data_IF_658464835438
#
_entry.id   IF_658464835438
#
_cell.length_a   1.000
_cell.length_b   1.000
_cell.length_c   1.000
_cell.angle_alpha   90.00
_cell.angle_beta   90.00
_cell.angle_gamma   90.00
#
_symmetry.space_group_name_H-M   'P 1'
#
loop_
_entity.id
_entity.type
_entity.pdbx_description
1 polymer ?
#
# COMPACT_ATOMS: atom_id res chain seq x y z
N UNK A 1 -24.31 -2.78 -13.79
CA UNK A 1 -23.61 -2.23 -13.38
C UNK A 1 -22.04 -2.12 -14.45
N UNK A 2 -21.61 -0.78 -15.23
CA UNK A 2 -20.57 -0.81 -16.20
C UNK A 2 -19.02 -1.91 -15.44
N UNK A 3 -18.89 -2.54 -16.28
CA UNK A 3 -17.69 -3.09 -15.51
C UNK A 3 -16.36 -2.69 -15.35
N UNK A 4 -15.61 -2.65 -14.40
CA UNK A 4 -14.50 -1.54 -14.20
C UNK A 4 -13.28 -2.63 -13.22
N UNK A 5 -12.35 -1.98 -13.16
CA UNK A 5 -11.38 -2.86 -12.44
C UNK A 5 -10.76 -1.73 -11.30
N UNK A 6 -10.23 -2.30 -9.76
CA UNK A 6 -9.54 -2.10 -9.16
C UNK A 6 -8.00 -1.85 -9.31
N UNK A 7 -6.64 -0.81 -9.44
CA UNK A 7 -5.76 -1.43 -9.66
C UNK A 7 -5.26 -1.79 -8.07
N UNK A 8 -4.68 -2.78 -7.93
CA UNK A 8 -4.09 -3.38 -6.21
C UNK A 8 -2.49 -3.87 -6.75
N UNK A 9 -1.68 -3.09 -5.65
CA UNK A 9 -0.24 -2.84 -6.11
C UNK A 9 0.57 -4.69 -6.31
N UNK A 10 1.21 -4.87 -7.41
CA UNK A 10 1.77 -5.79 -7.60
C UNK A 10 2.28 -6.87 -5.65
N UNK A 11 2.68 -5.74 -5.12
CA UNK A 11 4.07 -5.87 -4.34
C UNK A 11 2.61 -7.67 -3.10
N UNK A 12 1.53 -6.70 -2.72
CA UNK A 12 0.53 -7.24 -2.29
C UNK A 12 0.62 -8.70 -2.98
N UNK A 13 0.62 -9.01 -4.14
CA UNK A 13 0.42 -10.39 -4.53
C UNK A 13 2.15 -11.25 -4.60
N UNK A 14 3.02 -10.51 -5.02
CA UNK A 14 3.98 -10.48 -4.70
C UNK A 14 5.14 -11.25 -3.54
N UNK A 15 4.75 -10.30 -2.59
CA UNK A 15 5.41 -10.46 -1.33
C UNK A 15 4.58 -10.38 -0.26
N UNK A 16 3.34 -10.26 -0.60
CA UNK A 16 2.54 -9.80 0.84
C UNK A 16 1.59 -10.82 1.30
N UNK A 17 1.02 -11.81 0.25
CA UNK A 17 0.18 -12.47 0.10
C UNK A 17 0.50 -14.03 0.61
N UNK A 18 1.56 -14.09 1.09
CA UNK A 18 1.91 -14.96 1.79
C UNK A 18 2.19 -15.08 3.38
N UNK A 19 1.85 -13.89 3.61
CA UNK A 19 2.30 -13.75 5.11
C UNK A 19 0.75 -12.36 5.60
N UNK A 20 -0.21 -12.42 4.83
CA UNK A 20 -1.41 -12.21 5.18
C UNK A 20 -2.35 -13.56 5.05
N UNK A 21 -3.37 -13.04 6.70
CA UNK A 21 -3.96 -14.17 7.02
C UNK A 21 -5.14 -13.96 5.92
N UNK A 22 -6.34 -14.72 5.58
CA UNK A 22 -7.64 -14.86 4.66
C UNK A 22 -8.37 -13.81 5.15
N UNK A 23 -8.88 -13.32 6.89
CA UNK A 23 -9.18 -11.96 7.21
C UNK A 23 -9.09 -11.24 6.85
N UNK A 24 -7.22 -10.82 7.14
CA UNK A 24 -6.62 -9.78 7.11
C UNK A 24 -6.60 -8.96 5.40
N UNK A 25 -6.64 -10.31 4.43
CA UNK A 25 -6.68 -10.31 3.24
C UNK A 25 -7.92 -9.07 2.61
N UNK A 26 -9.07 -9.84 2.87
CA UNK A 26 -10.39 -9.40 3.03
C UNK A 26 -10.46 -7.80 3.21
N UNK A 27 -9.93 -7.60 4.41
CA UNK A 27 -9.75 -7.01 4.68
C UNK A 27 -9.39 -5.66 4.22
N UNK A 28 -7.76 -5.95 3.94
CA UNK A 28 -6.79 -4.75 3.25
C UNK A 28 -7.17 -4.66 1.41
N UNK A 29 -8.43 -5.63 0.67
CA UNK A 29 -8.76 -5.69 -0.81
C UNK A 29 -9.80 -4.36 -0.68
N UNK A 30 -10.69 -4.79 0.81
CA UNK A 30 -11.77 -3.79 0.86
C UNK A 30 -11.33 -2.00 1.09
N UNK A 31 -10.00 -1.73 1.81
CA UNK A 31 -9.37 -0.23 1.82
C UNK A 31 -8.99 0.11 0.13
N UNK A 32 -8.13 -0.91 -0.44
CA UNK A 32 -7.87 -0.40 -1.58
C UNK A 32 -8.82 -0.51 -2.23
N UNK A 33 -10.14 -1.65 -2.51
CA UNK A 33 -11.12 -0.71 -3.28
C UNK A 33 -11.44 0.83 -3.28
N UNK A 34 -11.70 0.68 -1.50
CA UNK A 34 -12.21 2.21 -1.04
C UNK A 34 -11.61 3.49 -1.67
N UNK A 35 -10.06 3.37 -1.47
CA UNK A 35 -9.02 3.87 -2.10
C UNK A 35 -8.68 4.21 -3.13
N UNK A 36 -7.92 3.31 -3.92
CA UNK A 36 -7.21 3.16 -5.33
C UNK A 36 -8.66 2.93 -6.55
N UNK A 37 -9.91 2.53 -5.88
CA UNK A 37 -10.74 2.08 -6.74
C UNK A 37 -11.64 2.88 -6.78
N UNK A 38 -11.50 4.42 -6.61
CA UNK A 38 -12.01 5.64 -6.51
C UNK A 38 -11.07 7.46 -7.36
N UNK A 39 -11.32 7.90 -7.88
CA UNK A 39 -11.08 9.25 -8.21
C UNK A 39 -11.72 10.14 -7.18
N UNK A 40 -10.71 10.63 -6.75
CA UNK A 40 -10.91 12.31 -5.88
C UNK A 40 -11.58 12.84 -7.02
N UNK A 41 -12.69 13.77 -6.78
CA UNK A 41 -13.38 14.45 -7.74
C UNK A 41 -12.60 15.95 -7.60
N UNK A 42 -12.21 16.09 -6.72
CA UNK A 42 -11.67 17.07 -6.47
C UNK A 42 -9.83 17.54 -7.39
N UNK A 43 -9.42 15.93 -7.16
CA UNK A 43 -8.45 16.40 -7.67
C UNK A 43 -7.20 15.54 -9.10
N UNK A 44 -8.81 15.14 -9.59
CA UNK A 44 -8.91 13.77 -10.71
C UNK A 44 -7.63 12.94 -10.68
N UNK A 45 -7.13 12.39 -9.25
CA UNK A 45 -6.67 11.69 -9.21
C UNK A 45 -7.00 10.86 -7.99
N UNK A 46 -6.54 9.06 -8.23
CA UNK A 46 -6.38 7.95 -7.23
C UNK A 46 -6.56 8.49 -5.77
N UNK A 47 -7.91 7.59 -5.09
CA UNK A 47 -7.86 8.85 -3.01
C UNK A 47 -6.56 7.83 -2.66
N UNK A 48 -5.53 8.29 -1.94
CA UNK A 48 -5.05 7.76 -0.92
C UNK A 48 -5.61 7.40 0.38
N UNK A 49 -6.52 7.70 0.73
CA UNK A 49 -6.94 7.27 1.66
C UNK A 49 -8.42 7.58 1.73
N UNK A 50 -9.05 6.85 2.50
CA UNK A 50 -10.87 7.08 2.72
C UNK A 50 -10.79 6.44 4.07
N UNK A 51 -12.21 7.16 4.33
CA UNK A 51 -13.59 7.09 5.54
C UNK A 51 -14.02 5.82 5.66
N UNK A 52 -13.76 4.79 6.36
CA UNK A 52 -14.35 3.46 6.17
C UNK A 52 -14.62 2.93 7.60
N UNK A 53 -16.35 2.83 7.62
CA UNK A 53 -16.87 2.60 8.68
C UNK A 53 -17.11 0.97 9.31
N UNK A 54 -17.22 0.68 10.24
CA UNK A 54 -16.52 -0.77 10.92
C UNK A 54 -17.74 -1.74 10.05
N UNK A 55 -19.09 -0.74 9.91
CA UNK A 55 -20.63 -1.42 9.36
C UNK A 55 -20.11 -1.83 7.72
N UNK A 56 -19.23 -0.31 7.12
CA UNK A 56 -18.72 -0.83 5.74
C UNK A 56 -18.07 -2.48 5.48
N UNK A 57 -17.05 -2.31 6.71
CA UNK A 57 -15.92 -3.43 6.63
C UNK A 57 -17.05 -4.51 6.86
N UNK A 58 -17.77 -4.50 7.26
CA UNK A 58 -18.77 -6.10 7.60
C UNK A 58 -19.42 -6.23 6.92
N UNK A 59 -20.18 -5.26 5.97
CA UNK A 59 -20.67 -5.37 5.09
C UNK A 59 -19.81 -5.83 3.81
N UNK A 60 -18.66 -5.48 3.64
CA UNK A 60 -18.03 -5.88 2.17
C UNK A 60 -17.20 -7.08 2.33
N UNK A 61 -16.87 -7.52 3.80
CA UNK A 61 -16.06 -8.46 4.04
C UNK A 61 -16.59 -9.49 4.46
N UNK A 62 -17.78 -9.51 4.72
CA UNK A 62 -18.83 -10.98 5.61
C UNK A 62 -18.12 -11.32 6.28
N UNK A 63 -17.08 -10.21 7.45
CA UNK A 63 -16.33 -10.79 8.73
C UNK A 63 -17.51 -10.13 10.06
N UNK A 64 -17.23 -10.52 11.10
CA UNK A 64 -17.68 -10.23 12.17
C UNK A 64 -16.86 -9.37 12.80
N UNK A 65 -17.25 -8.55 13.78
CA UNK A 65 -16.54 -7.25 13.95
C UNK A 65 -15.64 -7.21 14.95
N UNK A 66 -15.47 -8.64 15.34
CA UNK A 66 -14.24 -9.02 16.71
C UNK A 66 -13.15 -9.42 15.24
N UNK A 67 -13.42 -10.20 14.47
CA UNK A 67 -12.48 -10.71 13.56
C UNK A 67 -12.15 -9.30 12.56
N UNK A 68 -12.82 -8.22 12.39
CA UNK A 68 -12.12 -7.00 11.56
C UNK A 68 -11.31 -6.09 12.83
N UNK A 69 -12.04 -5.92 13.66
CA UNK A 69 -11.40 -5.10 14.70
C UNK A 69 -9.55 -6.10 14.76
N UNK A 70 -9.73 -7.01 15.52
CA UNK A 70 -8.45 -8.45 15.45
C UNK A 70 -7.27 -8.17 13.76
N UNK A 71 -8.32 -8.20 12.47
CA UNK A 71 -7.52 -7.91 11.39
C UNK A 71 -6.66 -6.45 11.07
N UNK A 72 -7.19 -5.58 11.46
CA UNK A 72 -7.03 -4.16 11.31
C UNK A 72 -5.62 -3.82 12.41
N UNK A 73 -6.03 -4.55 13.39
CA UNK A 73 -4.85 -4.12 14.37
C UNK A 73 -3.67 -5.31 13.99
N UNK A 74 -3.91 -6.24 13.47
CA UNK A 74 -2.35 -7.00 12.88
C UNK A 74 -1.90 -6.28 11.30
N UNK A 75 -3.09 -6.15 10.42
CA UNK A 75 -2.35 -5.32 9.41
C UNK A 75 -1.65 -3.73 9.94
N UNK A 76 -2.00 -3.30 10.86
CA UNK A 76 -1.43 -2.07 11.67
C UNK A 76 0.09 -2.64 11.97
N UNK A 77 0.15 -3.22 12.88
CA UNK A 77 0.91 -4.12 13.05
C UNK A 77 2.12 -4.40 12.28
N UNK A 78 1.82 -4.74 10.98
CA UNK A 78 2.04 -5.14 9.70
C UNK A 78 3.08 -3.90 9.07
N UNK A 79 2.51 -2.97 9.36
CA UNK A 79 2.77 -1.77 8.56
C UNK A 79 2.08 -2.09 7.48
N UNK A 80 1.04 -2.25 6.99
CA UNK A 80 0.87 -2.62 5.94
C UNK A 80 -0.77 -1.25 5.19
N UNK A 81 -1.11 -0.96 6.47
CA UNK A 81 -1.92 0.35 6.82
C UNK A 81 -1.69 0.97 7.74
N UNK A 82 -1.94 2.57 7.41
CA UNK A 82 -2.00 3.63 8.23
C UNK A 82 -3.49 4.27 8.47
N UNK A 83 -3.69 4.33 9.67
CA UNK A 83 -4.97 4.41 10.19
C UNK A 83 -5.10 5.91 11.20
N UNK A 84 -5.72 6.94 10.67
CA UNK A 84 -5.29 8.11 11.14
C UNK A 84 -7.06 8.84 11.59
N UNK A 85 -6.95 9.54 12.84
CA UNK A 85 -8.24 10.50 12.56
C UNK A 85 -8.73 11.65 11.39
N UNK A 86 -9.45 12.43 12.24
CA UNK A 86 -9.76 13.81 10.85
C UNK A 86 -8.23 14.79 11.06
N UNK A 87 -7.72 15.01 12.15
CA UNK A 87 -6.50 16.02 12.45
C UNK A 87 -5.14 15.23 11.68
N UNK A 88 -5.52 13.64 11.05
CA UNK A 88 -4.06 13.17 10.55
C UNK A 88 -3.41 12.76 11.84
N UNK A 89 -3.47 12.76 12.99
CA UNK A 89 -3.14 11.72 14.15
C UNK A 89 -3.33 10.11 14.04
N UNK A 90 -2.13 9.47 14.28
CA UNK A 90 -2.15 8.58 14.34
C UNK A 90 -2.90 7.04 15.32
N UNK A 91 -3.50 6.43 14.65
CA UNK A 91 -4.14 5.14 15.17
C UNK A 91 -3.95 4.24 15.78
N UNK A 92 -2.73 3.97 15.95
CA UNK A 92 -2.17 2.86 16.37
C UNK A 92 -2.43 1.77 16.97
N UNK A 93 -3.15 2.15 18.25
CA UNK A 93 -3.43 1.31 19.60
C UNK A 93 -5.35 0.98 19.59
N UNK A 94 -5.88 0.19 19.58
CA UNK A 94 -7.46 -0.10 19.61
C UNK A 94 -7.95 0.96 20.66
N UNK A 95 -7.29 1.05 21.67
CA UNK A 95 -8.19 2.51 22.72
C UNK A 95 -7.79 4.00 22.39
N UNK A 96 -6.82 4.33 21.03
CA UNK A 96 -7.32 5.37 20.37
C UNK A 96 -8.13 5.46 19.28
N UNK A 97 -8.55 4.40 18.97
CA UNK A 97 -9.62 4.11 17.85
C UNK A 97 -11.08 4.48 18.58
N UNK A 98 -11.38 3.83 20.03
CA UNK A 98 -12.52 3.84 20.32
C UNK A 98 -13.06 5.25 20.44
N UNK A 99 -14.22 5.56 20.29
CA UNK A 99 -14.17 6.71 20.47
C UNK A 99 -14.32 7.87 19.62
N UNK A 100 -13.62 8.03 18.32
CA UNK A 100 -13.26 8.41 17.08
C UNK A 100 -14.33 8.34 16.18
N UNK A 101 -14.98 9.68 15.98
CA UNK A 101 -16.03 9.38 15.04
C UNK A 101 -15.65 9.58 13.68
N UNK A 102 -14.51 9.87 12.84
CA UNK A 102 -14.10 9.25 11.77
C UNK A 102 -12.85 8.87 12.09
N UNK A 103 -12.59 7.81 11.05
CA UNK A 103 -11.64 6.81 11.26
C UNK A 103 -11.05 6.69 9.74
N UNK A 104 -10.04 7.26 9.49
CA UNK A 104 -9.37 7.21 7.64
C UNK A 104 -8.63 5.98 7.57
N UNK A 105 -8.76 5.38 6.62
CA UNK A 105 -7.80 4.07 6.16
C UNK A 105 -6.78 4.63 5.03
N UNK A 106 -5.45 4.31 4.85
CA UNK A 106 -4.64 4.68 3.70
C UNK A 106 -4.26 2.99 3.70
N UNK A 107 -3.26 2.81 2.70
CA UNK A 107 -1.96 1.60 2.46
C UNK A 107 -1.04 2.01 2.28
N UNK A 108 -0.55 1.35 3.18
CA UNK A 108 1.02 1.92 2.54
C UNK A 108 1.90 1.33 1.91
N UNK A 109 2.60 1.46 0.60
CA UNK A 109 3.39 1.31 -0.57
C UNK A 109 4.71 1.00 0.06
N UNK A 110 5.64 1.96 0.81
CA UNK A 110 6.63 1.92 1.01
C UNK A 110 6.70 0.83 2.69
N UNK A 111 6.83 -0.16 2.83
CA UNK A 111 7.08 -0.94 3.80
C UNK A 111 8.40 -0.99 3.86
N UNK A 112 9.56 -0.68 4.66
CA UNK A 112 10.56 -0.93 4.59
C UNK A 112 11.18 -2.42 4.30
N UNK A 113 11.81 -2.56 3.47
CA UNK A 113 12.37 -4.00 3.65
C UNK A 113 13.15 -4.80 4.34
N UNK A 114 12.83 -4.79 5.67
CA UNK A 114 13.36 -5.51 6.99
C UNK A 114 12.48 -6.69 7.44
N UNK A 115 12.92 -7.93 7.14
CA UNK A 115 12.58 -9.18 7.56
C UNK A 115 11.74 -10.04 6.48
N UNK A 116 12.60 -9.71 4.97
CA UNK A 116 12.21 -10.83 3.73
C UNK A 116 13.47 -11.41 3.40
N UNK A 117 14.17 -12.61 3.92
CA UNK A 117 14.96 -13.15 3.29
C UNK A 117 14.70 -13.37 1.60
N UNK A 118 14.54 -12.87 1.13
CA UNK A 118 14.80 -13.27 -0.60
C UNK A 118 14.96 -14.54 -1.12
N UNK A 119 14.02 -15.87 -0.62
CA UNK A 119 14.45 -16.77 -1.58
C UNK A 119 13.39 -16.85 -2.66
N UNK A 120 13.80 -16.08 -3.75
CA UNK A 120 13.93 -16.28 -4.87
C UNK A 120 14.40 -17.15 -5.53
N UNK A 121 13.80 -18.34 -5.61
CA UNK A 121 14.10 -19.48 -6.33
C UNK A 121 14.44 -18.61 -7.71
N UNK A 122 15.41 -18.73 -8.35
CA UNK A 122 15.13 -18.19 -9.95
C UNK A 122 15.04 -18.96 -11.00
N UNK A 123 13.21 -19.66 -11.30
CA UNK A 123 12.97 -20.32 -12.32
C UNK A 123 12.10 -19.15 -12.46
N UNK A 124 12.41 -18.51 -13.94
CA UNK A 124 11.52 -18.34 -15.10
C UNK A 124 9.97 -18.01 -15.06
N UNK A 125 9.66 -16.73 -14.63
CA UNK A 125 8.63 -16.11 -15.50
C UNK A 125 9.28 -15.13 -16.43
N UNK A 126 9.46 -15.56 -17.77
CA UNK A 126 10.43 -14.33 -18.69
C UNK A 126 9.13 -13.07 -18.96
N UNK A 127 9.73 -11.63 -18.96
CA UNK A 127 10.42 -10.91 -20.15
C UNK A 127 10.70 -9.69 -19.69
N UNK A 128 11.61 -9.35 -20.27
CA UNK A 128 12.61 -8.32 -20.00
C UNK A 128 12.06 -6.91 -19.85
N UNK A 129 12.72 -5.59 -19.12
CA UNK A 129 12.87 -4.57 -18.96
C UNK A 129 14.29 -4.03 -18.50
N UNK A 130 14.97 -3.98 -19.49
CA UNK A 130 16.63 -3.65 -19.43
C UNK A 130 16.33 -2.00 -19.01
N UNK A 131 16.42 -1.75 -17.94
CA UNK A 131 16.67 -0.25 -16.98
C UNK A 131 17.75 -0.02 -16.47
N UNK A 132 18.85 -1.25 -16.56
CA UNK A 132 20.59 -0.94 -16.36
C UNK A 132 21.23 -0.46 -17.17
N UNK A 133 20.47 0.10 -18.30
CA UNK A 133 21.74 0.83 -18.91
C UNK A 133 21.03 2.77 -19.19
N UNK A 134 20.12 2.91 -18.82
CA UNK A 134 19.82 4.47 -18.58
C UNK A 134 20.62 5.08 -17.75
N UNK A 135 21.17 4.51 -16.43
CA UNK A 135 21.20 5.00 -15.18
C UNK A 135 22.51 5.29 -15.31
N UNK A 136 23.53 4.60 -16.07
CA UNK A 136 24.75 4.69 -16.25
C UNK A 136 25.57 6.04 -17.23
N UNK A 137 24.46 5.83 -18.48
CA UNK A 137 25.05 6.83 -19.56
C UNK A 137 24.84 8.14 -19.24
N UNK A 138 23.72 8.41 -18.53
CA UNK A 138 23.62 9.96 -18.02
C UNK A 138 24.29 10.17 -16.73
N UNK A 139 24.65 9.40 -15.59
CA UNK A 139 25.50 9.11 -14.31
C UNK A 139 27.03 9.95 -15.10
N UNK A 140 27.61 8.89 -16.37
CA UNK A 140 28.34 9.52 -17.52
C UNK A 140 28.78 11.10 -17.97
N UNK A 141 27.51 11.33 -18.27
CA UNK A 141 27.62 12.44 -19.09
C UNK A 141 27.71 13.90 -17.46
N UNK A 142 26.71 13.49 -16.98
CA UNK A 142 26.73 14.80 -15.48
C UNK A 142 28.60 14.56 -15.14
N UNK A 143 29.37 13.46 -14.88
CA UNK A 143 30.51 13.54 -14.56
C UNK A 143 31.66 14.02 -15.45
N UNK A 144 31.11 13.87 -16.50
CA UNK A 144 32.33 14.20 -17.68
C UNK A 144 31.96 15.77 -17.98
N UNK A 145 30.72 16.15 -17.83
CA UNK A 145 30.34 17.75 -17.40
C UNK A 145 30.63 18.48 -16.92
N UNK A 146 30.63 18.04 -15.05
CA UNK A 146 31.56 18.66 -13.92
C UNK A 146 32.77 18.39 -14.12
N UNK A 147 33.58 17.42 -14.71
CA UNK A 147 34.94 17.26 -14.63
C UNK A 147 35.61 18.66 -15.78
N UNK A 148 34.71 19.28 -17.12
CA UNK A 148 35.17 20.26 -17.87
C UNK A 148 35.33 21.42 -17.20
N UNK A 149 33.72 21.59 -16.42
CA UNK A 149 33.29 22.46 -15.29
C UNK A 149 34.31 23.24 -14.60
N UNK A 150 34.68 22.34 -13.59
CA UNK A 150 36.31 21.98 -12.64
C UNK A 150 37.53 21.92 -13.18
N UNK A 151 37.64 22.10 -14.84
CA UNK A 151 39.26 22.21 -15.03
C UNK A 151 39.90 21.03 -14.70
N UNK A 152 39.31 20.04 -14.71
CA UNK A 152 40.29 18.43 -14.55
C UNK A 152 40.16 17.33 -15.42
#
# INVERSE_FOLDING_TARGET
MKEGYTPIPNIIFDQQLKNIGSSELKILLVIIRQTYGWVDKKTGKRKEKDRISYTQFARKTGLSRKTISKGISLLSKKNLIKITDSSGYILNTTSNRQGQTEIWYQHVQNVPITCVNFTHNKRNYTKEINNKEIDYKHIKEILIKTRRELGL
#
